data_IF_797984989945
#
_entry.id   IF_797984989945
#
_cell.length_a   1.000
_cell.length_b   1.000
_cell.length_c   1.000
_cell.angle_alpha   90.00
_cell.angle_beta   90.00
_cell.angle_gamma   90.00
#
_symmetry.space_group_name_H-M   'P 1'
#
loop_
_entity.id
_entity.type
_entity.pdbx_description
1 polymer ?
#
# COMPACT_ATOMS: atom_id res chain seq x y z
N UNK A 1 -24.05 10.29 1.99
CA UNK A 1 -23.32 10.08 0.89
C UNK A 1 -22.10 10.11 1.79
N UNK A 2 -21.00 8.69 1.73
CA UNK A 2 -19.75 8.32 2.39
C UNK A 2 -19.10 9.56 1.38
N UNK A 3 -18.83 10.36 2.52
CA UNK A 3 -17.20 11.15 2.05
C UNK A 3 -16.26 10.61 1.87
N UNK A 4 -15.65 9.72 2.36
CA UNK A 4 -14.15 8.82 2.67
C UNK A 4 -14.60 7.39 2.15
N UNK A 5 -13.76 7.11 0.87
CA UNK A 5 -13.84 5.76 0.57
C UNK A 5 -13.03 4.87 1.61
N UNK A 6 -12.18 3.42 0.61
CA UNK A 6 -11.24 3.14 1.40
C UNK A 6 -10.14 3.74 1.20
N UNK A 7 -9.35 4.20 0.72
CA UNK A 7 -8.20 5.47 0.73
C UNK A 7 -8.06 6.79 0.44
N UNK A 8 -9.06 7.15 1.53
CA UNK A 8 -9.03 9.01 1.48
C UNK A 8 -10.55 8.99 0.24
N UNK A 9 -10.58 10.76 0.31
CA UNK A 9 -11.54 11.14 -0.73
C UNK A 9 -11.11 10.60 -2.54
N UNK A 10 -11.78 10.19 -3.04
CA UNK A 10 -10.81 9.95 -4.16
C UNK A 10 -11.98 10.12 -5.78
N UNK A 11 -12.20 10.41 -7.13
CA UNK A 11 -13.20 10.99 -8.13
C UNK A 11 -12.68 11.53 -8.79
N UNK A 12 -13.28 11.99 -10.19
CA UNK A 12 -13.47 12.86 -10.94
C UNK A 12 -13.66 14.30 -10.29
N UNK A 13 -12.29 15.39 -10.99
CA UNK A 13 -12.71 16.22 -10.56
C UNK A 13 -13.43 17.36 -10.35
N UNK A 14 -14.68 16.91 -11.38
CA UNK A 14 -16.02 16.93 -11.01
C UNK A 14 -16.63 17.19 -9.79
N UNK A 15 -16.27 16.40 -9.13
CA UNK A 15 -16.99 15.55 -7.80
C UNK A 15 -15.97 16.07 -6.80
N UNK A 16 -14.47 15.89 -6.97
CA UNK A 16 -13.31 16.39 -5.73
C UNK A 16 -13.21 17.75 -6.34
N UNK A 17 -14.05 19.04 -6.12
CA UNK A 17 -13.76 20.15 -6.32
C UNK A 17 -12.83 21.47 -5.42
N UNK A 18 -12.13 22.47 -5.99
CA UNK A 18 -11.89 23.19 -5.57
C UNK A 18 -12.67 23.67 -3.66
N UNK A 19 -14.11 23.36 -3.94
CA UNK A 19 -14.96 23.85 -2.55
C UNK A 19 -14.61 22.82 -2.00
N UNK A 20 -14.87 21.51 -2.31
CA UNK A 20 -15.28 20.24 -1.28
C UNK A 20 -13.29 20.14 -1.09
N UNK A 21 -12.34 20.55 -1.53
CA UNK A 21 -11.28 20.47 -0.54
C UNK A 21 -10.99 21.92 0.29
N UNK A 22 -11.36 22.72 -0.04
CA UNK A 22 -11.69 23.98 0.99
C UNK A 22 -12.44 23.63 1.96
N UNK A 23 -13.61 23.10 2.20
CA UNK A 23 -14.74 21.76 3.18
C UNK A 23 -13.55 21.28 3.81
N UNK A 24 -12.82 20.54 3.62
CA UNK A 24 -12.10 19.13 4.09
C UNK A 24 -11.25 19.79 4.97
N UNK A 25 -10.51 21.01 4.23
CA UNK A 25 -9.28 21.91 4.53
C UNK A 25 -9.70 22.35 6.15
N UNK A 26 -10.75 22.90 5.93
CA UNK A 26 -11.84 23.82 7.18
C UNK A 26 -12.36 23.15 8.31
N UNK A 27 -13.15 21.44 8.06
CA UNK A 27 -13.09 20.43 8.68
C UNK A 27 -12.03 19.85 9.65
N UNK A 28 -10.81 19.93 8.82
CA UNK A 28 -9.76 18.71 9.38
C UNK A 28 -8.80 19.77 10.24
N UNK A 29 -8.93 21.05 10.10
CA UNK A 29 -8.03 22.02 10.98
C UNK A 29 -8.73 22.56 11.91
N UNK A 30 -7.94 22.69 12.68
CA UNK A 30 -8.28 23.05 14.35
C UNK A 30 -7.10 24.08 14.85
N UNK A 31 -7.03 25.53 15.37
CA UNK A 31 -5.99 26.34 16.30
C UNK A 31 -5.17 25.47 16.82
N UNK A 32 -3.86 26.02 16.72
CA UNK A 32 -2.53 25.62 17.42
C UNK A 32 -2.22 24.26 16.64
N UNK A 33 -2.84 23.23 15.69
CA UNK A 33 -2.46 22.39 14.64
C UNK A 33 -1.61 22.85 13.76
N UNK A 34 -0.46 21.98 13.12
CA UNK A 34 0.10 22.05 12.27
C UNK A 34 0.16 21.03 11.04
N UNK A 35 -0.13 21.56 9.56
CA UNK A 35 -0.18 20.42 8.53
C UNK A 35 1.31 20.36 7.65
N UNK A 36 1.36 19.34 7.07
CA UNK A 36 1.90 19.53 6.10
C UNK A 36 1.07 19.47 4.31
N UNK A 37 1.19 20.32 3.28
CA UNK A 37 0.57 19.80 2.09
C UNK A 37 0.62 19.51 1.34
N UNK A 38 0.83 18.26 0.36
CA UNK A 38 1.30 17.80 -0.70
C UNK A 38 0.41 17.21 -1.83
N UNK A 39 1.05 17.35 -2.92
CA UNK A 39 0.36 16.56 -3.80
C UNK A 39 1.21 15.56 -4.74
N UNK A 40 0.55 15.14 -5.65
CA UNK A 40 1.17 13.98 -6.66
C UNK A 40 1.30 14.92 -7.98
N UNK A 41 1.60 14.10 -9.12
CA UNK A 41 1.74 15.19 -10.99
C UNK A 41 1.00 15.94 -10.96
N UNK A 42 -0.60 15.44 -10.21
CA UNK A 42 -1.96 15.73 -11.11
C UNK A 42 -2.49 17.11 -11.47
N UNK A 43 -2.41 17.53 -12.90
CA UNK A 43 -2.68 18.70 -13.47
C UNK A 43 -3.86 19.77 -12.57
N UNK A 44 -4.82 19.09 -11.70
CA UNK A 44 -5.53 19.60 -11.06
C UNK A 44 -5.01 20.01 -9.35
N UNK A 45 -4.08 19.21 -9.03
CA UNK A 45 -3.42 19.24 -7.97
C UNK A 45 -3.31 20.49 -7.11
N UNK A 46 -1.98 21.05 -7.97
CA UNK A 46 -2.14 23.04 -7.55
C UNK A 46 -3.69 23.77 -6.82
N UNK A 47 -3.95 23.65 -7.51
CA UNK A 47 -5.41 24.48 -7.17
C UNK A 47 -6.31 23.44 -6.22
N UNK A 48 -6.20 22.21 -6.17
CA UNK A 48 -7.11 21.79 -4.68
C UNK A 48 -5.85 21.88 -3.37
N UNK A 49 -4.75 22.28 -4.03
CA UNK A 49 -3.83 22.08 -2.55
C UNK A 49 -3.58 23.35 -1.49
N UNK A 50 -4.08 24.18 -2.65
CA UNK A 50 -4.67 25.78 -2.75
C UNK A 50 -5.75 25.76 -1.85
N UNK A 51 -6.59 25.68 -2.23
CA UNK A 51 -7.67 25.18 -1.54
C UNK A 51 -7.88 25.19 -0.26
N UNK A 52 -7.25 23.67 -0.02
CA UNK A 52 -7.14 22.64 1.36
C UNK A 52 -6.40 23.57 2.24
N UNK A 53 -5.59 24.28 2.00
CA UNK A 53 -4.53 25.50 2.72
C UNK A 53 -5.17 26.36 2.95
N UNK A 54 -5.97 27.00 2.53
CA UNK A 54 -6.99 28.15 2.58
C UNK A 54 -8.51 27.53 3.65
N UNK A 55 -8.72 26.39 3.32
CA UNK A 55 -9.85 25.80 4.88
C UNK A 55 -8.85 25.97 6.03
N UNK A 56 -7.63 25.41 6.03
CA UNK A 56 -6.90 25.14 6.97
C UNK A 56 -6.42 25.98 7.95
N UNK A 57 -5.87 27.04 7.39
CA UNK A 57 -5.21 28.63 7.60
C UNK A 57 -6.67 28.84 8.17
N UNK A 58 -8.26 29.15 7.10
CA UNK A 58 -9.18 29.09 7.76
C UNK A 58 -9.64 29.10 9.58
N UNK A 59 -9.56 27.52 9.68
CA UNK A 59 -10.11 27.15 10.61
C UNK A 59 -8.82 27.53 11.93
N UNK A 60 -7.59 28.05 11.51
CA UNK A 60 -6.51 28.36 12.62
C UNK A 60 -5.39 27.92 12.74
N UNK A 61 -5.08 26.49 11.53
CA UNK A 61 -4.37 26.02 11.64
C UNK A 61 -2.88 26.10 10.54
N UNK A 62 -1.34 26.73 11.06
CA UNK A 62 -0.39 26.41 10.17
C UNK A 62 -0.33 25.24 9.17
N UNK A 63 0.34 25.86 7.87
CA UNK A 63 0.57 24.94 6.90
C UNK A 63 2.02 25.02 6.28
N UNK A 64 2.48 23.70 6.37
CA UNK A 64 3.75 23.96 5.17
C UNK A 64 3.26 23.27 3.86
N UNK A 65 3.51 23.65 2.48
CA UNK A 65 3.76 23.57 2.01
C UNK A 65 4.97 22.80 1.57
N UNK A 66 5.18 21.40 1.07
CA UNK A 66 6.07 20.65 0.48
C UNK A 66 6.08 20.10 -0.97
N UNK A 67 4.88 20.79 -1.81
CA UNK A 67 5.41 20.92 -3.56
C UNK A 67 4.49 19.41 -3.99
N UNK A 68 5.09 18.76 -4.45
CA UNK A 68 5.63 17.51 -4.99
C UNK A 68 6.10 16.38 -4.84
N UNK A 69 5.87 15.67 -4.13
CA UNK A 69 6.12 14.53 -3.77
C UNK A 69 5.64 13.39 -3.67
N UNK A 70 6.21 12.23 -3.33
CA UNK A 70 5.13 10.83 -2.97
C UNK A 70 5.07 10.90 -2.02
N UNK A 71 3.60 9.90 -2.11
CA UNK A 71 2.24 10.08 -0.37
C UNK A 71 3.85 9.27 0.31
N UNK A 72 5.01 8.53 0.41
CA UNK A 72 5.32 8.34 1.48
C UNK A 72 6.55 9.54 2.03
N UNK A 73 7.39 10.40 1.05
CA UNK A 73 7.10 11.71 1.76
C UNK A 73 6.71 12.61 2.18
N UNK A 74 5.19 12.86 1.95
CA UNK A 74 4.41 13.61 2.80
C UNK A 74 4.19 12.04 4.21
N UNK A 75 3.58 11.17 4.28
CA UNK A 75 3.64 10.70 5.48
C UNK A 75 4.80 10.94 6.32
N UNK A 76 6.12 11.10 5.49
CA UNK A 76 7.34 10.98 6.71
C UNK A 76 7.26 12.68 7.09
N UNK A 77 6.68 13.29 6.32
CA UNK A 77 6.84 14.71 6.74
C UNK A 77 6.00 15.15 8.06
N UNK A 78 4.46 14.08 8.00
CA UNK A 78 3.44 14.49 8.91
C UNK A 78 4.21 14.12 10.24
N UNK A 79 5.27 13.54 10.47
CA UNK A 79 6.03 13.28 12.12
C UNK A 79 5.30 13.91 12.88
N UNK A 80 4.82 14.09 13.62
CA UNK A 80 4.83 14.79 15.27
C UNK A 80 3.39 16.12 14.51
N UNK A 81 2.96 15.78 13.17
CA UNK A 81 1.79 16.66 12.86
C UNK A 81 0.63 16.21 12.03
N UNK A 82 0.19 17.18 11.39
CA UNK A 82 -0.48 16.68 10.24
C UNK A 82 -0.57 16.28 9.24
N UNK A 83 -1.66 15.84 8.30
CA UNK A 83 -1.01 16.27 6.66
C UNK A 83 -1.88 15.86 5.71
N UNK A 84 -2.19 16.60 4.70
CA UNK A 84 -2.88 16.52 3.76
C UNK A 84 -2.19 15.87 1.95
N UNK A 85 -2.50 14.87 1.66
CA UNK A 85 -1.83 14.37 0.39
C UNK A 85 -2.81 14.50 -0.59
N UNK A 86 -2.67 15.49 -2.20
CA UNK A 86 -3.74 15.61 -2.79
C UNK A 86 -3.04 14.18 -3.89
N UNK A 87 -4.37 13.28 -4.08
CA UNK A 87 -3.61 12.24 -4.94
C UNK A 87 -5.01 11.22 -5.60
N UNK A 88 -4.95 10.92 -6.44
CA UNK A 88 -5.89 9.38 -6.91
C UNK A 88 -5.47 8.43 -7.02
N UNK A 89 -3.73 8.52 -6.14
CA UNK A 89 -3.12 7.10 -6.48
C UNK A 89 -2.90 7.07 -7.90
N UNK A 90 -3.58 5.77 -8.81
CA UNK A 90 -3.41 5.17 -9.92
C UNK A 90 -4.76 4.82 -10.60
N UNK A 91 -5.76 5.66 -10.11
CA UNK A 91 -6.88 6.28 -10.61
C UNK A 91 -6.16 6.88 -12.45
N UNK A 92 -7.55 7.26 -13.28
CA UNK A 92 -6.78 7.79 -14.53
C UNK A 92 -6.89 9.26 -14.01
N UNK A 93 -5.50 10.21 -15.25
CA UNK A 93 -5.72 11.77 -14.91
C UNK A 93 -6.78 12.35 -14.24
N UNK A 94 -7.74 12.35 -15.05
CA UNK A 94 -8.87 13.24 -14.61
C UNK A 94 -9.48 13.09 -12.88
N UNK A 95 -9.07 12.22 -12.97
CA UNK A 95 -9.57 11.91 -10.93
C UNK A 95 -8.26 12.73 -10.32
N UNK A 96 -8.98 12.94 -9.01
CA UNK A 96 -8.06 13.80 -7.93
C UNK A 96 -8.26 13.29 -6.35
N UNK A 97 -7.77 13.24 -5.61
CA UNK A 97 -8.02 13.07 -4.38
C UNK A 97 -7.44 13.58 -3.15
N UNK A 98 -8.30 13.17 -1.86
CA UNK A 98 -7.23 13.98 -0.99
C UNK A 98 -7.66 12.90 0.50
N UNK A 99 -6.02 12.59 1.11
CA UNK A 99 -5.85 11.72 1.78
C UNK A 99 -5.33 12.41 3.39
N UNK A 100 -5.66 12.58 4.37
CA UNK A 100 -5.50 12.87 5.59
C UNK A 100 -4.52 11.97 6.40
N UNK A 101 -3.56 12.76 6.68
CA UNK A 101 -2.31 11.98 7.65
C UNK A 101 -2.42 12.47 8.91
N UNK A 102 -2.13 11.37 10.03
CA UNK A 102 -1.47 11.92 11.39
C UNK A 102 -0.70 11.50 11.85
N UNK A 103 0.90 11.99 12.63
CA UNK A 103 1.68 11.34 12.74
C UNK A 103 2.17 10.11 12.32
N UNK A 104 2.43 10.16 10.53
CA UNK A 104 3.02 9.43 9.65
C UNK A 104 2.39 8.83 9.14
N UNK A 105 0.56 8.31 10.05
CA UNK A 105 -0.10 7.12 9.33
C UNK A 105 -1.36 8.22 9.00
N UNK A 106 -2.38 7.59 7.86
CA UNK A 106 -3.83 8.00 7.20
C UNK A 106 -4.58 7.77 8.24
N UNK A 107 -5.41 8.83 8.54
CA UNK A 107 -6.59 8.66 8.84
C UNK A 107 -6.81 7.19 9.14
N UNK A 108 -7.60 7.31 10.53
CA UNK A 108 -8.96 5.81 10.60
C UNK A 108 -10.10 6.32 10.55
N UNK A 109 -10.88 5.15 10.54
CA UNK A 109 -12.34 5.23 10.27
C UNK A 109 -13.25 6.31 11.11
N UNK A 110 -12.90 6.68 12.13
CA UNK A 110 -13.21 7.58 13.31
C UNK A 110 -13.05 8.71 12.87
N UNK A 111 -11.42 9.06 12.60
CA UNK A 111 -11.29 10.27 12.78
C UNK A 111 -11.41 11.07 10.94
N UNK A 112 -11.90 10.27 10.01
CA UNK A 112 -12.30 10.37 8.70
C UNK A 112 -13.41 10.88 8.80
N UNK A 113 -14.26 10.14 9.67
CA UNK A 113 -15.89 10.47 10.02
C UNK A 113 -16.56 11.77 10.47
N UNK A 114 -15.22 12.08 11.77
CA UNK A 114 -15.20 13.25 12.32
C UNK A 114 -15.15 14.62 11.60
N UNK A 115 -14.17 14.21 10.00
CA UNK A 115 -14.24 15.25 9.37
C UNK A 115 -15.38 15.17 8.22
N UNK A 116 -16.31 14.12 7.89
CA UNK A 116 -17.26 14.21 7.29
C UNK A 116 -18.19 14.74 7.71
N UNK A 117 -18.61 14.44 9.39
CA UNK A 117 -19.56 14.72 9.75
C UNK A 117 -19.80 16.14 9.82
N UNK A 118 -18.61 16.80 10.12
CA UNK A 118 -18.13 18.69 10.00
C UNK A 118 -18.92 19.40 8.54
N UNK A 119 -17.83 18.56 7.85
CA UNK A 119 -18.58 19.02 6.13
C UNK A 119 -19.80 18.75 5.73
N UNK A 120 -20.54 17.61 6.11
CA UNK A 120 -21.78 17.60 5.86
C UNK A 120 -22.75 17.81 6.98
N UNK A 121 -22.52 19.06 8.08
CA UNK A 121 -23.31 19.55 9.03
C UNK A 121 -23.82 20.55 8.91
N UNK A 122 -25.19 20.76 9.45
CA UNK A 122 -26.14 22.37 8.76
C UNK A 122 -25.39 23.36 9.79
N UNK A 123 -24.83 22.79 10.37
CA UNK A 123 -23.92 24.57 11.06
C UNK A 123 -23.35 25.24 10.55
N UNK A 124 -22.91 24.39 8.88
CA UNK A 124 -21.71 24.98 8.52
C UNK A 124 -20.02 25.18 9.07
N UNK A 125 -19.41 25.29 8.20
CA UNK A 125 -17.70 25.37 8.21
C UNK A 125 -17.59 26.64 8.96
N UNK A 126 -17.51 27.45 10.25
CA UNK A 126 -17.13 28.61 10.62
C UNK A 126 -15.73 28.72 10.57
N UNK A 127 -14.94 30.32 10.08
CA UNK A 127 -13.78 30.53 10.55
C UNK A 127 -13.15 30.71 11.74
N UNK A 128 -12.57 30.39 12.03
CA UNK A 128 -11.75 31.36 13.34
C UNK A 128 -11.88 32.96 13.57
N UNK A 129 -11.58 33.36 14.45
CA UNK A 129 -11.65 34.92 14.02
C UNK A 129 -10.01 35.49 13.18
N UNK A 130 -10.79 36.25 12.64
CA UNK A 130 -9.63 36.95 11.62
C UNK A 130 -8.18 37.58 12.07
N UNK A 131 -7.90 37.34 13.70
CA UNK A 131 -6.58 37.67 14.10
C UNK A 131 -5.90 36.33 14.28
N UNK A 132 -6.65 35.42 14.33
CA UNK A 132 -6.39 33.89 14.75
C UNK A 132 -6.18 32.94 13.28
N UNK A 133 -6.30 33.34 12.08
CA UNK A 133 -6.02 32.62 11.48
C UNK A 133 -4.71 31.57 11.00
N UNK A 134 -4.51 30.98 10.33
CA UNK A 134 -3.02 30.00 10.77
C UNK A 134 -2.07 30.63 9.55
N UNK A 135 -0.79 30.64 9.42
CA UNK A 135 0.13 30.83 8.39
C UNK A 135 1.07 29.72 7.88
N UNK A 136 0.91 30.90 6.87
CA UNK A 136 1.96 29.15 5.86
C UNK A 136 3.42 29.59 5.09
N UNK A 137 3.98 28.55 4.91
CA UNK A 137 5.58 28.60 4.21
C UNK A 137 5.34 27.14 3.78
N UNK A 138 6.75 27.58 3.06
CA UNK A 138 7.13 26.36 2.08
C UNK A 138 8.61 25.67 2.93
N UNK A 139 8.42 24.53 2.94
CA UNK A 139 9.21 23.05 3.58
C UNK A 139 9.70 22.25 2.37
N UNK A 140 11.31 22.37 2.42
CA UNK A 140 11.72 21.16 1.82
C UNK A 140 12.05 19.95 2.68
N UNK A 141 11.39 18.63 2.26
CA UNK A 141 11.37 17.41 2.86
C UNK A 141 11.53 16.40 2.14
N UNK A 142 11.98 16.49 0.63
CA UNK A 142 12.14 15.31 -0.16
C UNK A 142 13.89 14.61 0.55
N UNK A 143 14.82 15.82 -0.08
CA UNK A 143 15.88 15.15 0.56
C UNK A 143 16.19 14.38 1.63
N UNK A 144 15.78 15.11 3.22
CA UNK A 144 15.84 14.59 4.03
C UNK A 144 15.02 13.08 4.35
N UNK A 145 13.79 13.17 3.80
CA UNK A 145 13.16 11.34 2.86
C UNK A 145 14.10 10.74 2.50
N UNK A 146 14.38 11.14 1.09
CA UNK A 146 15.99 10.55 0.68
C UNK A 146 16.79 9.93 1.69
N UNK A 147 17.15 10.40 2.06
CA UNK A 147 18.20 10.47 3.15
C UNK A 147 18.17 9.50 4.88
N UNK A 148 16.96 9.58 4.98
CA UNK A 148 16.26 8.50 5.95
C UNK A 148 16.17 7.68 5.38
N UNK A 149 15.37 6.71 4.24
CA UNK A 149 15.60 5.83 3.30
C UNK A 149 16.71 5.07 2.82
N UNK A 150 17.79 5.57 2.78
CA UNK A 150 19.10 5.51 2.57
C UNK A 150 19.87 4.94 3.73
N UNK A 151 19.55 5.45 5.31
CA UNK A 151 19.64 5.32 6.32
C UNK A 151 19.36 4.04 7.07
N UNK A 152 18.12 3.95 6.67
CA UNK A 152 17.04 2.49 7.07
C UNK A 152 17.92 1.44 6.14
N UNK A 153 17.96 1.38 4.92
CA UNK A 153 18.82 0.42 4.28
C UNK A 153 19.96 -0.01 4.87
N UNK A 154 21.20 0.84 4.87
CA UNK A 154 21.72 0.45 5.01
C UNK A 154 22.16 0.11 7.04
N UNK A 155 21.08 0.36 7.40
CA UNK A 155 21.58 -0.10 8.93
C UNK A 155 20.25 -1.75 8.74
N UNK A 156 19.60 -1.84 7.84
CA UNK A 156 19.05 -3.33 7.63
C UNK A 156 20.11 -4.31 7.25
N UNK A 157 20.77 -3.61 6.19
CA UNK A 157 21.81 -4.35 5.06
C UNK A 157 23.26 -3.94 5.58
N UNK A 158 23.64 -4.40 6.57
CA UNK A 158 25.08 -3.57 7.13
C UNK A 158 25.97 -4.44 5.94
N UNK A 159 27.19 -3.79 5.56
CA UNK A 159 28.22 -4.45 4.86
C UNK A 159 28.80 -5.03 5.47
N UNK A 160 29.29 -6.54 4.74
CA UNK A 160 30.86 -7.30 5.65
C UNK A 160 31.65 -6.80 6.21
N UNK A 161 32.26 -5.78 5.40
CA UNK A 161 33.64 -4.94 5.24
C UNK A 161 33.70 -4.25 6.38
N UNK A 162 34.89 -4.42 7.20
CA UNK A 162 35.31 -3.30 8.49
C UNK A 162 36.04 -2.21 8.04
N UNK A 163 35.36 -1.83 6.61
CA UNK A 163 35.81 -0.53 5.84
C UNK A 163 35.13 0.65 6.26
N UNK A 164 35.70 1.79 6.65
CA UNK A 164 34.79 2.99 6.88
C UNK A 164 34.32 3.69 5.29
N UNK A 165 32.93 3.44 5.80
CA UNK A 165 31.82 4.93 5.35
C UNK A 165 31.82 5.06 3.80
N UNK A 166 31.70 3.44 3.11
CA UNK A 166 30.59 3.51 1.90
C UNK A 166 30.06 2.00 1.77
N UNK A 167 29.09 2.55 2.56
CA UNK A 167 28.01 1.79 2.69
C UNK A 167 26.83 1.62 1.67
N UNK A 168 27.46 0.64 0.42
CA UNK A 168 26.59 0.95 -0.73
C UNK A 168 26.33 -0.85 -1.17
N UNK A 169 25.44 -0.83 -0.37
CA UNK A 169 24.30 -2.96 -0.37
C UNK A 169 23.97 -3.11 -1.48
N UNK A 170 24.17 -1.78 -2.77
CA UNK A 170 23.60 -2.28 -4.48
C UNK A 170 24.67 -2.31 -4.97
N UNK A 171 25.66 -1.89 -5.01
CA UNK A 171 26.90 -1.78 -5.74
C UNK A 171 26.87 -2.80 -6.45
N UNK A 172 27.34 -2.51 -7.86
CA UNK A 172 27.67 -3.37 -9.10
C UNK A 172 25.64 -4.25 -9.47
N UNK A 173 25.03 -3.53 -8.91
CA UNK A 173 23.34 -4.12 -9.09
C UNK A 173 23.10 -2.68 -10.42
N UNK A 174 22.48 -3.27 -11.82
CA UNK A 174 21.60 -2.65 -12.80
C UNK A 174 20.23 -2.71 -13.05
N UNK A 175 19.71 -1.81 -12.16
CA UNK A 175 18.05 -1.83 -11.89
C UNK A 175 17.63 -0.31 -13.11
N UNK A 176 16.82 -1.05 -13.53
CA UNK A 176 15.69 -0.08 -14.47
C UNK A 176 14.32 0.41 -13.35
N UNK A 177 14.07 1.71 -13.41
CA UNK A 177 12.80 2.02 -12.95
C UNK A 177 12.17 2.97 -13.69
N UNK A 178 10.91 2.04 -13.82
CA UNK A 178 9.49 2.53 -14.85
C UNK A 178 8.75 3.70 -13.89
N UNK A 179 9.17 5.07 -13.95
CA UNK A 179 8.18 5.89 -13.05
C UNK A 179 7.04 6.69 -13.27
N UNK A 180 6.55 5.78 -14.20
CA UNK A 180 5.09 5.94 -14.95
C UNK A 180 5.00 7.34 -15.09
N UNK A 181 5.61 8.19 -15.29
CA UNK A 181 5.53 9.99 -15.39
C UNK A 181 4.72 10.41 -13.76
N UNK A 182 5.01 9.67 -12.84
CA UNK A 182 4.73 9.77 -11.16
C UNK A 182 5.96 10.56 -10.45
N UNK A 183 5.45 10.95 -9.22
CA UNK A 183 6.05 11.50 -8.34
C UNK A 183 7.41 10.22 -7.98
N UNK A 184 7.01 8.61 -7.71
CA UNK A 184 8.23 7.78 -7.70
C UNK A 184 9.34 8.45 -8.45
N UNK A 185 9.90 9.02 -9.27
CA UNK A 185 10.74 9.69 -10.16
C UNK A 185 11.79 10.64 -8.88
N UNK A 186 10.93 11.43 -8.43
CA UNK A 186 11.34 12.29 -7.36
C UNK A 186 11.87 11.11 -6.55
N UNK A 187 12.12 9.95 -5.87
CA UNK A 187 12.42 9.79 -4.90
C UNK A 187 13.67 8.39 -5.48
N UNK A 188 12.86 7.27 -5.48
CA UNK A 188 12.91 5.85 -5.96
C UNK A 188 14.41 6.09 -6.52
N UNK A 189 14.90 6.43 -8.25
CA UNK A 189 16.06 6.14 -8.41
C UNK A 189 17.09 7.08 -7.81
N UNK A 190 17.08 8.24 -7.47
CA UNK A 190 17.96 9.17 -6.44
C UNK A 190 18.41 8.42 -5.02
N UNK A 191 17.25 7.41 -4.17
CA UNK A 191 17.84 6.30 -3.40
C UNK A 191 18.47 5.55 -3.64
N UNK A 192 18.19 4.44 -4.85
CA UNK A 192 18.99 3.92 -5.42
C UNK A 192 20.45 3.93 -5.77
N UNK A 193 20.72 4.81 -6.25
CA UNK A 193 21.86 5.32 -6.87
C UNK A 193 22.78 6.06 -5.47
N UNK A 194 22.38 6.19 -3.96
CA UNK A 194 22.72 6.76 -3.09
C UNK A 194 23.09 5.67 -2.60
N UNK A 195 22.21 4.23 -2.57
CA UNK A 195 23.05 3.22 -1.99
C UNK A 195 23.79 2.24 -2.96
N UNK A 196 24.05 2.89 -4.35
CA UNK A 196 24.91 2.33 -4.75
C UNK A 196 24.97 1.64 -6.22
N UNK A 197 23.33 0.91 -6.53
CA UNK A 197 23.34 0.76 -8.17
C UNK A 197 23.44 2.04 -9.05
N UNK A 198 23.73 1.06 -10.23
CA UNK A 198 23.29 2.06 -11.72
C UNK A 198 21.83 1.83 -12.13
N UNK A 199 21.38 3.01 -11.87
CA UNK A 199 20.18 3.12 -12.47
C UNK A 199 19.81 3.40 -13.33
N UNK A 200 19.07 3.30 -14.50
CA UNK A 200 18.09 3.51 -15.59
C UNK A 200 16.62 4.29 -15.31
N UNK A 201 16.54 5.01 -15.06
CA UNK A 201 14.88 5.59 -14.90
C UNK A 201 14.46 5.97 -16.39
N UNK A 202 13.16 5.04 -16.58
CA UNK A 202 12.07 5.12 -17.61
C UNK A 202 10.87 6.10 -16.75
N UNK A 203 10.28 6.93 -17.94
CA UNK A 203 9.18 7.80 -17.51
C UNK A 203 9.45 8.77 -16.46
N UNK A 204 10.59 9.33 -16.32
CA UNK A 204 11.08 9.63 -14.83
C UNK A 204 10.95 11.55 -14.50
N UNK A 205 10.29 11.82 -16.00
CA UNK A 205 9.48 13.28 -15.90
C UNK A 205 7.90 12.85 -14.88
N UNK A 206 7.94 14.36 -13.71
CA UNK A 206 6.12 14.18 -13.43
C UNK A 206 5.19 14.45 -14.77
N UNK A 207 4.43 14.16 -15.30
CA UNK A 207 3.16 14.14 -16.16
C UNK A 207 2.10 13.62 -15.96
N UNK A 208 1.21 14.67 -15.51
CA UNK A 208 -0.19 14.30 -14.47
C UNK A 208 -1.01 13.72 -15.35
N UNK A 209 -0.80 13.44 -16.89
CA UNK A 209 -1.42 13.17 -17.97
C UNK A 209 -0.96 11.29 -18.19
N UNK A 210 -0.29 11.38 -17.51
CA UNK A 210 0.50 9.82 -17.45
C UNK A 210 0.79 9.06 -18.79
N UNK A 211 1.08 9.69 -19.79
CA UNK A 211 1.49 9.79 -21.42
C UNK A 211 2.05 8.18 -21.60
N UNK A 212 3.04 8.13 -20.77
CA UNK A 212 3.96 6.42 -20.79
C UNK A 212 3.00 5.61 -21.13
N UNK A 213 2.35 5.52 -19.68
CA UNK A 213 1.87 4.30 -19.55
C UNK A 213 0.74 4.82 -18.71
N UNK A 214 -0.89 3.95 -17.98
CA UNK A 214 -1.74 4.53 -17.12
C UNK A 214 -1.05 4.06 -16.24
N UNK A 215 -1.68 4.73 -14.80
CA UNK A 215 -1.24 5.56 -13.75
C UNK A 215 -0.91 3.86 -12.57
N UNK A 216 -1.80 3.00 -12.87
CA UNK A 216 -1.78 1.95 -12.31
C UNK A 216 -0.96 1.15 -12.66
N UNK A 217 0.47 0.47 -12.35
CA UNK A 217 1.43 -0.68 -12.62
C UNK A 217 0.51 -1.94 -13.01
N UNK A 218 0.04 -2.97 -14.08
CA UNK A 218 -0.27 -3.99 -14.13
C UNK A 218 0.53 -4.56 -15.40
N UNK A 219 0.24 -5.94 -15.27
CA UNK A 219 1.06 -6.84 -16.45
C UNK A 219 0.80 -6.17 -18.13
N UNK A 220 -0.54 -5.58 -17.94
CA UNK A 220 -0.61 -5.34 -19.31
C UNK A 220 -0.07 -3.97 -19.43
N UNK A 221 -0.10 -2.93 -18.45
CA UNK A 221 0.37 -1.62 -18.72
C UNK A 221 1.76 -1.23 -18.68
N UNK A 222 2.83 -2.40 -18.30
CA UNK A 222 3.96 -2.75 -18.15
C UNK A 222 5.08 -3.73 -19.37
N UNK A 223 3.86 -3.96 -20.50
CA UNK A 223 4.33 -4.43 -21.63
C UNK A 223 5.70 -3.98 -22.42
N UNK A 224 5.79 -2.66 -22.25
CA UNK A 224 6.65 -1.64 -22.68
C UNK A 224 8.17 -1.62 -22.21
N UNK A 225 7.63 -1.64 -20.64
CA UNK A 225 9.01 -2.12 -19.66
C UNK A 225 9.40 -3.30 -19.47
N UNK A 226 8.50 -4.16 -19.86
CA UNK A 226 8.71 -5.86 -19.66
C UNK A 226 9.79 -5.67 -21.04
N UNK A 227 9.16 -5.57 -22.20
CA UNK A 227 9.80 -5.48 -23.32
C UNK A 227 11.14 -5.04 -23.40
N UNK A 228 11.41 -4.24 -22.80
CA UNK A 228 13.13 -3.21 -22.34
C UNK A 228 14.19 -3.63 -21.09
N UNK A 229 13.21 -4.68 -20.44
CA UNK A 229 13.98 -5.37 -19.82
C UNK A 229 14.76 -6.62 -20.63
N UNK A 230 13.85 -7.12 -21.01
CA UNK A 230 14.37 -8.24 -21.98
C UNK A 230 15.66 -8.08 -22.69
N UNK A 231 16.03 -6.77 -23.17
CA UNK A 231 16.84 -6.06 -24.12
C UNK A 231 18.02 -5.92 -23.53
N UNK A 232 18.02 -5.75 -22.19
CA UNK A 232 19.46 -5.16 -21.21
C UNK A 232 20.06 -6.11 -20.40
N UNK A 233 20.89 -5.31 -19.94
CA UNK A 233 21.52 -6.29 -18.95
C UNK A 233 21.16 -6.30 -17.20
N UNK A 234 19.72 -5.73 -16.87
CA UNK A 234 19.32 -5.29 -15.60
C UNK A 234 19.24 -6.60 -14.97
N UNK A 235 19.37 -6.62 -13.31
CA UNK A 235 19.52 -7.15 -12.89
C UNK A 235 17.54 -7.91 -12.23
N UNK A 236 17.18 -6.43 -12.06
CA UNK A 236 15.77 -6.08 -12.07
C UNK A 236 15.03 -5.23 -12.17
N UNK A 237 13.87 -5.03 -12.74
CA UNK A 237 12.58 -3.85 -12.87
C UNK A 237 12.33 -3.41 -11.73
N UNK A 238 11.84 -2.07 -11.29
CA UNK A 238 11.20 -1.51 -10.40
C UNK A 238 10.08 -0.65 -11.24
N UNK A 239 8.45 -1.15 -10.67
CA UNK A 239 7.83 0.43 -11.21
C UNK A 239 6.39 0.74 -10.32
N UNK A 240 6.27 2.04 -10.17
CA UNK A 240 5.53 2.59 -9.49
C UNK A 240 4.38 3.06 -9.69
N UNK A 241 3.03 3.47 -9.14
CA UNK A 241 2.20 4.09 -9.50
C UNK A 241 2.09 5.82 -9.65
N UNK A 242 1.16 6.20 -9.74
CA UNK A 242 1.53 8.00 -9.54
C UNK A 242 2.22 8.72 -8.57
N UNK A 243 1.71 8.21 -7.21
CA UNK A 243 2.11 8.60 -6.00
C UNK A 243 3.28 7.60 -5.23
N UNK A 244 3.96 6.55 -5.91
CA UNK A 244 4.57 5.72 -5.47
C UNK A 244 3.94 5.12 -4.14
N UNK A 245 3.18 5.33 -3.55
CA UNK A 245 2.85 4.31 -2.56
C UNK A 245 2.80 2.79 -2.86
N UNK A 246 2.94 2.11 -4.13
CA UNK A 246 2.93 0.90 -4.53
C UNK A 246 4.08 0.90 -5.31
N UNK A 247 4.60 -0.60 -5.25
CA UNK A 247 5.82 -1.18 -6.05
C UNK A 247 5.23 -2.52 -6.55
N UNK A 248 5.72 -2.66 -8.03
CA UNK A 248 5.71 -3.87 -9.00
C UNK A 248 7.56 -4.33 -8.78
N UNK A 249 7.65 -5.29 -9.12
CA UNK A 249 8.93 -6.07 -9.15
C UNK A 249 8.69 -6.76 -10.71
N UNK A 250 9.62 -6.87 -11.30
CA UNK A 250 10.26 -7.47 -12.85
C UNK A 250 11.30 -8.20 -12.58
N UNK A 251 11.71 -9.50 -12.93
CA UNK A 251 12.72 -10.34 -13.26
C UNK A 251 13.23 -9.70 -14.25
N UNK A 252 14.82 -10.26 -14.74
CA UNK A 252 15.39 -9.79 -15.58
C UNK A 252 14.89 -10.45 -16.97
N UNK A 253 14.03 -11.45 -16.90
CA UNK A 253 13.32 -11.71 -18.28
C UNK A 253 12.05 -10.82 -18.53
N UNK A 254 12.10 -9.73 -17.88
CA UNK A 254 10.96 -8.71 -17.92
C UNK A 254 9.50 -9.23 -17.07
N UNK A 255 9.30 -10.94 -16.69
CA UNK A 255 8.32 -11.02 -15.81
C UNK A 255 8.22 -10.47 -14.57
N UNK A 256 6.46 -10.39 -14.37
CA UNK A 256 5.89 -9.53 -13.32
C UNK A 256 6.68 -10.71 -12.16
N UNK A 257 7.32 -10.71 -11.15
CA UNK A 257 7.14 -11.54 -9.92
C UNK A 257 6.22 -10.92 -8.71
N UNK A 258 5.19 -12.11 -8.99
CA UNK A 258 3.91 -12.28 -7.81
C UNK A 258 4.18 -11.07 -6.33
N UNK A 259 2.84 -10.63 -6.62
CA UNK A 259 2.72 -9.76 -5.43
C UNK A 259 2.96 -10.24 -3.87
N UNK A 260 2.87 -11.34 -3.97
CA UNK A 260 2.45 -12.16 -2.84
C UNK A 260 3.86 -12.70 -2.23
N UNK A 261 5.08 -12.90 -3.68
CA UNK A 261 6.00 -13.48 -3.56
C UNK A 261 6.83 -12.63 -3.62
N UNK A 262 7.00 -11.25 -3.53
CA UNK A 262 8.01 -10.54 -3.25
C UNK A 262 7.22 -9.97 -1.46
N UNK A 263 5.94 -9.91 -1.17
CA UNK A 263 5.64 -9.95 0.34
C UNK A 263 5.96 -11.15 1.27
N UNK A 264 6.07 -12.15 0.63
CA UNK A 264 6.39 -13.61 1.48
C UNK A 264 8.15 -13.25 1.41
N UNK A 265 9.21 -12.61 1.01
CA UNK A 265 10.16 -12.35 0.54
C UNK A 265 10.47 -11.54 1.58
N UNK A 266 9.98 -10.19 1.29
CA UNK A 266 10.11 -9.28 2.77
C UNK A 266 9.91 -9.49 3.96
N UNK A 267 8.65 -9.81 4.46
CA UNK A 267 7.80 -10.51 5.33
C UNK A 267 9.34 -11.45 6.18
N UNK A 268 9.24 -12.35 5.39
CA UNK A 268 10.48 -13.54 5.52
C UNK A 268 11.79 -12.86 6.21
N UNK A 269 12.42 -12.09 5.55
CA UNK A 269 13.77 -11.24 5.88
C UNK A 269 13.21 -10.37 7.40
N UNK A 270 12.30 -9.57 7.33
CA UNK A 270 11.89 -8.87 8.28
C UNK A 270 11.44 -10.09 9.88
N UNK A 271 11.04 -10.97 9.55
CA UNK A 271 10.90 -11.97 10.72
C UNK A 271 12.21 -12.91 10.92
N UNK A 272 12.81 -12.69 10.46
CA UNK A 272 13.99 -13.70 11.00
C UNK A 272 15.35 -12.47 11.39
N UNK A 273 15.31 -11.33 11.06
CA UNK A 273 15.95 -10.22 11.59
C UNK A 273 15.73 -9.31 12.87
N UNK A 274 13.94 -10.26 13.23
CA UNK A 274 14.13 -9.59 14.50
C UNK A 274 14.04 -10.37 15.66
N UNK A 275 14.65 -9.52 17.05
CA UNK A 275 15.15 -9.85 18.24
C UNK A 275 13.60 -10.33 18.97
N UNK A 276 12.44 -10.43 18.07
CA UNK A 276 11.09 -10.27 19.67
C UNK A 276 10.82 -11.78 19.48
N UNK A 277 10.37 -12.62 20.26
CA UNK A 277 9.88 -13.77 20.40
C UNK A 277 8.90 -14.25 19.72
N UNK A 278 8.11 -13.46 19.51
CA UNK A 278 6.78 -13.36 18.78
C UNK A 278 6.68 -12.30 17.64
N UNK A 279 7.78 -12.87 16.66
CA UNK A 279 7.55 -11.31 15.70
C UNK A 279 6.20 -11.40 14.68
N UNK A 280 5.27 -10.46 14.76
CA UNK A 280 4.43 -10.84 13.76
C UNK A 280 4.40 -9.58 12.47
N UNK A 281 3.72 -10.70 11.23
CA UNK A 281 3.44 -9.81 10.00
C UNK A 281 1.55 -9.80 10.01
N UNK A 282 1.40 -8.03 9.59
CA UNK A 282 -0.12 -8.16 9.34
C UNK A 282 -0.43 -7.64 7.80
N UNK A 283 -1.29 -8.65 7.20
CA UNK A 283 -1.70 -8.91 5.79
C UNK A 283 -3.35 -9.11 5.68
N UNK A 284 -3.89 -9.28 4.62
CA UNK A 284 -4.82 -8.83 4.41
C UNK A 284 -5.36 -10.39 4.09
N UNK A 285 -7.16 -10.89 3.92
CA UNK A 285 -7.11 -11.86 3.50
C UNK A 285 -7.01 -12.95 2.35
N UNK A 286 -7.23 -12.16 1.18
CA UNK A 286 -6.78 -11.84 -0.03
C UNK A 286 -5.14 -12.51 -0.45
N UNK A 287 -4.00 -12.46 0.73
CA UNK A 287 -2.75 -11.89 0.31
C UNK A 287 -2.54 -14.31 0.66
N UNK A 288 -1.47 -14.64 -0.14
CA UNK A 288 -1.11 -16.04 -0.74
C UNK A 288 -0.41 -16.62 1.32
N UNK A 289 -1.25 -17.59 1.32
CA UNK A 289 -0.82 -18.77 2.71
C UNK A 289 0.94 -19.10 2.32
N UNK A 290 1.96 -18.29 1.03
CA UNK A 290 2.71 -18.65 0.78
C UNK A 290 3.54 -17.78 1.97
N UNK A 291 3.04 -16.67 2.14
CA UNK A 291 3.33 -15.42 3.44
C UNK A 291 3.29 -16.33 4.95
N UNK A 292 2.66 -16.96 4.52
CA UNK A 292 2.43 -17.95 6.22
C UNK A 292 3.32 -18.77 6.08
N UNK A 293 3.69 -19.52 4.71
CA UNK A 293 5.02 -20.52 4.93
C UNK A 293 6.43 -20.11 5.28
N UNK A 294 6.47 -18.77 4.46
CA UNK A 294 7.68 -17.91 5.10
C UNK A 294 8.09 -17.32 6.18
N UNK A 295 6.63 -17.44 6.64
CA UNK A 295 6.95 -15.91 7.81
C UNK A 295 7.15 -17.27 9.30
N UNK A 296 6.07 -18.71 9.25
CA UNK A 296 6.37 -19.52 10.23
C UNK A 296 8.17 -19.85 10.23
N UNK A 297 8.29 -19.96 8.82
CA UNK A 297 9.99 -20.43 8.52
C UNK A 297 11.19 -19.90 8.63
N UNK A 298 10.63 -18.37 9.20
CA UNK A 298 11.39 -17.41 9.44
C UNK A 298 11.28 -17.64 11.21
N UNK A 299 10.15 -18.31 12.28
CA UNK A 299 9.90 -18.15 13.24
C UNK A 299 8.90 -17.27 14.10
N UNK A 300 8.22 -16.44 13.09
CA UNK A 300 6.98 -15.62 13.32
C UNK A 300 5.99 -16.28 12.75
N UNK A 301 4.66 -15.31 12.79
CA UNK A 301 3.19 -15.31 12.88
C UNK A 301 2.42 -14.75 11.80
N UNK A 302 1.55 -14.74 11.01
CA UNK A 302 1.11 -13.79 10.40
C UNK A 302 -0.69 -13.53 10.88
N UNK A 303 -0.75 -12.58 10.63
CA UNK A 303 -1.89 -11.75 11.17
C UNK A 303 -3.21 -11.18 10.09
N UNK A 304 -4.38 -11.54 9.97
CA UNK A 304 -5.39 -11.06 9.00
C UNK A 304 -5.68 -9.87 9.48
N UNK A 305 -5.82 -8.78 8.69
CA UNK A 305 -7.24 -7.71 8.90
C UNK A 305 -7.89 -7.70 7.62
N UNK A 306 -9.18 -7.09 7.89
CA UNK A 306 -9.73 -6.71 6.65
C UNK A 306 -9.03 -5.70 5.72
N UNK A 307 -9.34 -5.96 4.79
CA UNK A 307 -8.75 -5.34 3.26
C UNK A 307 -8.84 -2.97 3.50
N UNK A 308 -7.43 -2.44 3.66
CA UNK A 308 -7.41 -1.17 3.84
C UNK A 308 -7.62 -0.81 5.38
N UNK A 309 -7.24 -1.97 6.32
CA UNK A 309 -7.13 -2.00 8.12
C UNK A 309 -5.58 -2.15 8.28
N UNK A 310 -4.36 -2.05 7.55
CA UNK A 310 -3.37 -2.70 8.39
C UNK A 310 -3.05 -2.28 9.13
N UNK A 311 -3.10 -0.38 9.27
CA UNK A 311 -2.92 0.17 10.60
C UNK A 311 -3.40 -0.46 11.90
N UNK A 312 -4.70 -0.55 11.46
CA UNK A 312 -5.97 -0.89 12.84
C UNK A 312 -5.26 -2.04 13.14
N UNK A 313 -4.48 -3.28 12.04
CA UNK A 313 -3.72 -4.58 12.35
C UNK A 313 -2.59 -4.18 13.59
N UNK A 314 -2.06 -3.70 12.83
CA UNK A 314 -0.65 -2.78 13.92
C UNK A 314 -1.27 -2.40 15.06
N UNK A 315 -1.66 -1.27 15.38
CA UNK A 315 -2.24 -0.90 16.30
C UNK A 315 -2.85 -1.77 17.33
N UNK A 316 -3.82 -3.08 16.91
CA UNK A 316 -4.12 -3.85 17.72
C UNK A 316 -3.05 -4.98 18.17
N UNK A 317 -2.38 -5.50 17.62
CA UNK A 317 -1.19 -5.97 18.02
C UNK A 317 0.14 -5.41 18.68
N UNK A 318 0.09 -3.90 18.24
CA UNK A 318 1.13 -3.57 19.07
C UNK A 318 0.04 -3.04 20.77
N UNK A 319 -1.07 -2.74 20.80
CA UNK A 319 -1.64 -3.06 21.86
C UNK A 319 -1.79 -4.07 23.00
N UNK A 320 -1.88 -5.32 22.23
CA UNK A 320 -2.16 -6.73 22.97
C UNK A 320 -0.46 -6.69 23.31
N UNK A 321 0.52 -6.56 23.12
CA UNK A 321 1.65 -6.29 23.30
C UNK A 321 2.20 -5.35 24.34
N UNK A 322 1.32 -4.25 24.60
CA UNK A 322 1.70 -3.56 25.47
C UNK A 322 2.28 -3.51 27.13
N UNK A 323 1.96 -5.01 27.25
CA UNK A 323 2.62 -5.63 28.72
C UNK A 323 3.57 -6.33 28.35
N UNK A 324 3.83 -6.63 27.37
CA UNK A 324 4.40 -7.83 26.85
C UNK A 324 6.09 -7.60 25.85
N UNK A 325 6.93 -7.21 25.95
CA UNK A 325 8.17 -7.20 25.40
C UNK A 325 8.39 -8.32 24.35
N UNK A 326 7.61 -9.38 24.12
CA UNK A 326 8.10 -10.48 23.61
C UNK A 326 7.67 -10.22 22.32
N UNK A 327 6.60 -9.55 21.85
CA UNK A 327 5.84 -9.54 20.69
C UNK A 327 6.41 -8.22 19.99
N UNK A 328 6.63 -8.64 18.47
CA UNK A 328 6.88 -7.14 17.30
C UNK A 328 6.08 -7.37 16.11
N UNK A 329 5.47 -6.15 15.99
CA UNK A 329 4.81 -6.01 14.76
C UNK A 329 6.37 -5.51 13.48
N UNK A 330 6.48 -6.52 12.47
CA UNK A 330 7.80 -6.13 12.06
C UNK A 330 7.59 -5.91 10.41
N UNK A 331 6.48 -5.92 9.84
CA UNK A 331 6.14 -5.80 8.60
C UNK A 331 4.46 -5.92 9.11
N UNK A 332 4.15 -4.95 7.79
CA UNK A 332 2.59 -5.01 6.88
C UNK A 332 2.43 -4.86 6.04
N UNK A 333 1.90 -5.44 5.48
CA UNK A 333 1.54 -5.47 3.64
C UNK A 333 0.30 -5.50 3.53
N UNK A 334 -0.09 -5.54 2.05
CA UNK A 334 -1.36 -5.50 0.98
C UNK A 334 -0.87 -5.98 -0.07
N UNK A 335 -1.25 -6.73 -1.08
CA UNK A 335 -0.44 -7.09 -2.00
C UNK A 335 0.08 -5.37 -2.81
N UNK A 336 0.69 -5.65 -3.41
CA UNK A 336 2.32 -3.86 -3.69
C UNK A 336 2.10 -3.03 -2.80
N UNK A 337 1.40 -2.91 -1.47
CA UNK A 337 1.27 -2.09 -0.37
C UNK A 337 2.40 -2.34 0.86
N UNK A 338 3.48 -1.51 1.28
CA UNK A 338 3.96 -2.31 2.16
C UNK A 338 4.14 -1.41 3.11
N UNK A 339 4.26 -1.94 4.51
CA UNK A 339 4.67 -0.69 5.54
C UNK A 339 5.82 -1.26 6.25
N UNK A 340 7.01 -0.88 6.14
CA UNK A 340 8.16 -0.92 7.03
C UNK A 340 8.09 -0.04 8.42
N UNK A 341 7.66 -0.96 9.23
CA UNK A 341 7.14 -0.68 10.47
C UNK A 341 8.26 -0.37 11.55
N UNK A 342 9.68 -0.98 10.97
CA UNK A 342 10.53 -0.15 11.86
C UNK A 342 10.60 1.38 11.12
N UNK A 343 10.61 1.89 9.92
CA UNK A 343 11.66 2.76 9.11
C UNK A 343 10.14 4.05 9.50
N UNK A 344 8.93 3.52 9.63
CA UNK A 344 7.76 4.41 9.56
C UNK A 344 6.43 3.99 9.67
N UNK A 345 5.06 4.34 10.52
CA UNK A 345 3.98 3.49 10.23
C UNK A 345 3.66 3.88 8.71
N UNK A 346 2.88 4.19 7.61
CA UNK A 346 2.68 4.44 6.32
C UNK A 346 3.59 3.11 5.45
N UNK A 347 2.25 3.44 4.35
CA UNK A 347 3.06 2.71 3.27
C UNK A 347 3.77 3.18 2.43
N UNK A 348 4.97 2.41 1.77
CA UNK A 348 6.19 3.00 1.77
C UNK A 348 6.18 2.46 0.17
N UNK A 349 6.60 2.20 -1.03
CA UNK A 349 6.60 1.98 -1.94
C UNK A 349 8.06 1.82 -2.73
N UNK A 350 8.89 3.29 -1.81
CA UNK A 350 10.48 3.67 -2.24
C UNK A 350 10.99 3.23 -1.28
N UNK A 351 10.94 2.95 0.13
CA UNK A 351 11.38 2.01 0.76
C UNK A 351 11.69 0.08 0.36
N UNK A 352 10.33 0.16 -0.07
CA UNK A 352 9.87 -1.37 -1.03
C UNK A 352 11.04 -1.20 -1.80
N UNK A 353 11.17 -0.46 -2.79
CA UNK A 353 11.87 -0.37 -3.72
C UNK A 353 13.43 -0.80 -3.56
N UNK A 354 13.62 -0.08 -2.43
CA UNK A 354 15.47 -0.06 -2.30
C UNK A 354 15.58 -1.75 -1.32
N UNK A 355 14.92 -1.93 -0.60
CA UNK A 355 14.46 -3.46 0.27
C UNK A 355 14.60 -4.54 -0.64
N UNK A 356 13.94 -4.60 -1.48
CA UNK A 356 13.93 -5.69 -2.38
C UNK A 356 14.93 -5.48 -3.13
N UNK A 357 15.25 -4.50 -3.59
CA UNK A 357 17.02 -4.56 -4.07
C UNK A 357 18.15 -4.99 -3.21
N UNK A 358 18.16 -4.84 -2.40
CA UNK A 358 18.89 -4.94 -1.00
C UNK A 358 18.85 -6.35 -0.71
N UNK A 359 17.68 -7.17 -0.86
CA UNK A 359 17.93 -8.79 -0.63
C UNK A 359 18.33 -9.39 -1.91
N UNK A 360 17.77 -8.77 -3.43
CA UNK A 360 18.52 -9.07 -4.67
C UNK A 360 20.06 -9.48 -4.45
N UNK A 361 20.59 -8.15 -3.96
CA UNK A 361 22.28 -8.00 -4.13
C UNK A 361 22.68 -8.56 -2.76
N UNK A 362 21.86 -9.29 -1.50
CA UNK A 362 22.44 -10.15 -0.85
C UNK A 362 21.63 -11.97 -1.21
N UNK A 363 21.26 -11.63 -2.09
CA UNK A 363 20.85 -13.40 -2.68
C UNK A 363 22.25 -13.86 -3.70
N UNK A 364 22.87 -12.23 -4.44
CA UNK A 364 23.25 -12.26 -5.91
C UNK A 364 22.42 -12.32 -6.94
N UNK A 365 21.00 -12.80 -7.30
CA UNK A 365 20.37 -12.61 -7.99
C UNK A 365 18.53 -12.79 -7.85
N UNK A 366 17.59 -12.18 -8.81
CA UNK A 366 16.05 -12.82 -8.11
C UNK A 366 15.92 -14.26 -8.25
N UNK A 367 16.36 -14.63 -8.98
CA UNK A 367 15.86 -16.65 -9.11
C UNK A 367 16.30 -16.98 -8.15
N UNK A 368 17.67 -16.84 -7.22
CA UNK A 368 18.09 -17.26 -6.15
C UNK A 368 16.89 -16.49 -4.86
N UNK A 369 16.92 -15.36 -4.88
CA UNK A 369 16.22 -14.95 -4.07
C UNK A 369 14.54 -15.83 -3.83
N UNK A 370 13.82 -15.82 -5.33
CA UNK A 370 13.27 -16.11 -5.19
C UNK A 370 12.63 -17.78 -4.58
N UNK A 371 13.91 -18.40 -5.17
CA UNK A 371 13.83 -20.30 -4.67
C UNK A 371 13.02 -21.06 -3.45
N UNK A 372 13.20 -20.05 -2.40
CA UNK A 372 12.71 -20.45 -1.03
C UNK A 372 11.02 -20.79 -1.12
N UNK A 373 10.19 -19.77 -2.04
CA UNK A 373 8.97 -19.03 -2.17
C UNK A 373 8.56 -20.38 -3.24
N UNK A 374 7.54 -21.02 -2.95
CA UNK A 374 6.56 -22.05 -3.54
C UNK A 374 5.67 -21.12 -4.33
N UNK A 375 5.20 -20.79 -6.00
CA UNK A 375 4.48 -20.59 -6.23
C UNK A 375 3.50 -20.99 -6.66
N UNK A 376 2.57 -21.08 -6.63
CA UNK A 376 1.37 -21.91 -7.28
C UNK A 376 0.26 -21.19 -8.14
N UNK A 377 -0.39 -21.88 -8.81
CA UNK A 377 -0.93 -21.02 -9.79
C UNK A 377 -2.31 -20.42 -8.87
N UNK A 378 -2.57 -19.45 -9.41
CA UNK A 378 -3.86 -18.15 -8.92
C UNK A 378 -5.02 -17.69 -9.63
N UNK A 379 -6.08 -18.17 -9.30
CA UNK A 379 -7.39 -17.90 -9.63
C UNK A 379 -8.00 -16.54 -8.66
N UNK A 380 -8.83 -15.85 -9.53
CA UNK A 380 -9.73 -14.71 -9.02
C UNK A 380 -11.03 -14.73 -10.00
N UNK A 381 -11.97 -15.86 -9.45
CA UNK A 381 -13.43 -15.08 -9.91
C UNK A 381 -14.66 -14.65 -9.22
N UNK A 382 -15.31 -13.84 -10.25
CA UNK A 382 -16.44 -13.13 -9.65
C UNK A 382 -17.72 -14.14 -9.99
N UNK A 383 -18.33 -14.36 -9.14
CA UNK A 383 -19.87 -14.62 -9.27
C UNK A 383 -20.97 -13.47 -8.81
N UNK A 384 -22.17 -13.41 -10.19
CA UNK A 384 -23.23 -12.59 -9.63
C UNK A 384 -24.07 -12.62 -8.54
N UNK A 385 -23.89 -11.58 -7.66
CA UNK A 385 -24.89 -11.66 -6.42
C UNK A 385 -25.34 -10.63 -5.58
N UNK A 386 -26.57 -10.23 -6.52
CA UNK A 386 -27.00 -8.62 -5.82
C UNK A 386 -27.26 -8.55 -4.48
N UNK A 387 -26.98 -7.00 -4.15
CA UNK A 387 -26.42 -6.99 -2.73
C UNK A 387 -27.39 -7.54 -1.56
N UNK A 388 -28.81 -7.25 -1.92
CA UNK A 388 -29.81 -7.60 -0.98
C UNK A 388 -29.74 -9.56 -0.68
N UNK A 389 -28.99 -9.96 -1.41
CA UNK A 389 -28.59 -11.21 -1.59
C UNK A 389 -27.46 -11.75 -0.44
N UNK A 390 -26.50 -10.98 -0.48
CA UNK A 390 -24.69 -10.84 -0.42
C UNK A 390 -24.96 -11.79 1.35
N UNK A 391 -25.78 -10.70 2.14
CA UNK A 391 -25.50 -11.12 3.98
C UNK A 391 -26.24 -12.65 3.96
N UNK A 392 -27.36 -13.24 3.28
CA UNK A 392 -27.70 -14.45 3.61
C UNK A 392 -26.97 -15.42 2.62
N UNK A 393 -26.47 -15.43 1.90
CA UNK A 393 -25.78 -16.45 1.10
C UNK A 393 -24.17 -15.89 1.56
N UNK A 394 -23.87 -15.34 2.05
CA UNK A 394 -22.52 -15.34 2.99
C UNK A 394 -22.85 -16.23 4.16
N UNK A 395 -23.82 -15.69 4.77
CA UNK A 395 -24.29 -16.79 5.88
C UNK A 395 -24.56 -17.84 6.39
N UNK A 396 -25.00 -18.44 4.93
CA UNK A 396 -24.58 -20.21 3.92
C UNK A 396 -23.55 -20.54 3.76
N UNK A 397 -22.65 -19.97 3.40
CA UNK A 397 -21.69 -19.86 2.67
C UNK A 397 -20.44 -20.68 3.88
N UNK A 398 -20.59 -19.91 5.33
CA UNK A 398 -19.73 -20.20 6.34
C UNK A 398 -19.74 -21.83 7.13
N UNK A 399 -21.11 -21.99 6.25
CA UNK A 399 -21.60 -23.86 6.61
C UNK A 399 -21.32 -24.48 5.45
N UNK A 400 -21.41 -24.28 4.08
CA UNK A 400 -21.81 -24.96 2.97
C UNK A 400 -20.26 -24.84 2.83
N UNK A 401 -18.88 -23.88 2.56
CA UNK A 401 -18.01 -24.33 2.08
C UNK A 401 -17.20 -25.37 3.30
N UNK A 402 -16.93 -25.13 4.70
CA UNK A 402 -16.62 -26.02 5.70
C UNK A 402 -17.11 -27.66 5.29
N UNK A 403 -18.33 -27.72 4.97
CA UNK A 403 -19.10 -29.22 5.10
C UNK A 403 -18.38 -29.59 3.25
N UNK A 404 -17.90 -29.16 2.21
CA UNK A 404 -17.62 -29.12 1.41
C UNK A 404 -16.45 -29.63 1.24
N UNK A 405 -15.21 -28.72 1.98
CA UNK A 405 -13.67 -28.87 2.21
C UNK A 405 -13.90 -29.08 3.70
N UNK A 406 -13.87 -30.63 4.21
CA UNK A 406 -13.96 -30.85 5.70
C UNK A 406 -12.14 -31.10 6.20
N UNK A 407 -10.99 -31.32 4.88
CA UNK A 407 -9.74 -31.31 5.54
C UNK A 407 -9.69 -30.11 5.44
N UNK A 408 -10.05 -28.89 5.41
CA UNK A 408 -9.38 -27.37 5.45
C UNK A 408 -9.62 -26.63 6.35
N UNK A 409 -8.66 -25.95 7.17
CA UNK A 409 -8.53 -24.98 8.17
C UNK A 409 -9.97 -23.68 7.67
N UNK A 410 -10.73 -23.58 8.63
CA UNK A 410 -11.49 -22.57 8.22
C UNK A 410 -11.78 -21.06 9.16
N UNK A 411 -11.19 -19.88 8.65
CA UNK A 411 -11.27 -18.61 9.30
C UNK A 411 -12.99 -18.16 8.42
N UNK A 412 -13.65 -17.40 9.77
CA UNK A 412 -14.94 -16.40 8.82
C UNK A 412 -14.63 -14.71 8.88
N UNK A 413 -13.39 -14.53 9.40
CA UNK A 413 -13.13 -13.25 10.25
C UNK A 413 -14.05 -12.35 9.06
N UNK A 414 -12.96 -12.50 7.56
CA UNK A 414 -13.36 -11.48 6.69
C UNK A 414 -13.80 -12.25 5.47
N UNK A 415 -14.43 -12.64 5.52
CA UNK A 415 -15.31 -14.07 4.48
C UNK A 415 -14.87 -15.27 4.72
N UNK A 416 -15.32 -15.95 4.05
CA UNK A 416 -15.00 -17.67 4.38
C UNK A 416 -13.19 -17.83 3.86
N UNK A 417 -12.11 -17.90 4.18
CA UNK A 417 -11.25 -18.36 4.18
C UNK A 417 -10.41 -20.10 4.91
N UNK A 418 -10.37 -20.72 3.49
CA UNK A 418 -10.12 -21.73 3.97
C UNK A 418 -8.82 -22.16 3.39
N UNK A 419 -7.71 -22.86 4.10
CA UNK A 419 -6.50 -23.24 4.29
C UNK A 419 -6.32 -24.77 4.15
N UNK A 420 -5.80 -25.48 3.40
CA UNK A 420 -5.27 -26.64 3.18
C UNK A 420 -3.72 -27.22 3.38
N UNK A 421 -3.47 -28.07 3.99
CA UNK A 421 -2.21 -28.54 4.78
C UNK A 421 -1.18 -28.41 3.53
N UNK A 422 -1.36 -28.45 2.20
CA UNK A 422 -0.15 -27.93 0.85
C UNK A 422 -0.37 -26.55 0.92
N UNK A 423 -0.93 -25.84 1.59
CA UNK A 423 -0.65 -24.42 1.51
C UNK A 423 -1.34 -23.83 0.62
N UNK A 424 -2.58 -24.55 -0.14
CA UNK A 424 -3.94 -24.35 -1.36
C UNK A 424 -4.63 -23.38 -0.11
N UNK A 425 -5.41 -22.41 -0.91
CA UNK A 425 -6.08 -21.90 -0.21
C UNK A 425 -7.38 -21.04 -1.19
N UNK A 426 -8.24 -20.88 -0.28
CA UNK A 426 -9.51 -20.73 -1.05
C UNK A 426 -10.42 -19.47 -0.29
N UNK A 427 -10.41 -18.25 -0.83
CA UNK A 427 -11.42 -17.40 0.50
C UNK A 427 -12.47 -17.08 -0.77
N UNK A 428 -13.33 -17.20 0.15
CA UNK A 428 -14.90 -16.44 -0.94
C UNK A 428 -15.37 -15.32 0.14
N UNK A 429 -15.08 -14.28 -0.32
CA UNK A 429 -15.83 -12.77 0.14
C UNK A 429 -17.13 -12.23 -1.03
N UNK A 430 -17.38 -11.01 0.05
CA UNK A 430 -18.61 -10.57 -0.61
C UNK A 430 -17.65 -9.06 -1.33
N UNK A 431 -18.45 -8.29 -2.62
CA UNK A 431 -17.51 -7.07 -2.96
C UNK A 431 -18.38 -6.02 -2.29
N UNK A 432 -17.57 -5.45 -2.02
CA UNK A 432 -18.14 -4.28 -1.38
C UNK A 432 -18.73 -3.47 -2.14
N UNK A 433 -18.38 -2.68 -3.53
CA UNK A 433 -19.02 -1.98 -4.29
C UNK A 433 -19.41 -2.27 -5.33
N UNK A 434 -19.35 -3.39 -5.64
CA UNK A 434 -20.50 -4.03 -7.24
C UNK A 434 -20.85 -5.32 -6.90
N UNK A 435 -22.00 -5.96 -7.35
CA UNK A 435 -23.18 -6.75 -6.76
C UNK A 435 -22.78 -8.55 -7.66
N UNK A 436 -21.14 -8.66 -6.97
CA UNK A 436 -21.01 -9.88 -6.69
C UNK A 436 -20.20 -10.43 -5.45
N UNK A 437 -20.03 -11.94 -5.74
CA UNK A 437 -19.14 -12.21 -4.35
C UNK A 437 -18.15 -13.22 -5.00
N UNK A 438 -16.81 -12.89 -4.98
CA UNK A 438 -15.47 -13.28 -5.19
C UNK A 438 -14.98 -14.22 -4.46
N UNK A 439 -14.52 -15.09 -5.52
CA UNK A 439 -13.73 -16.46 -5.16
C UNK A 439 -12.15 -16.19 -5.48
N UNK A 440 -11.37 -15.89 -4.16
CA UNK A 440 -10.02 -16.03 -4.74
C UNK A 440 -9.29 -17.64 -4.08
N UNK A 441 -8.37 -18.39 -5.44
CA UNK A 441 -8.05 -19.74 -4.85
C UNK A 441 -6.38 -19.67 -5.33
N UNK A 442 -5.95 -20.14 -4.79
CA UNK A 442 -4.27 -20.65 -5.18
C UNK A 442 -4.12 -22.10 -5.12
N UNK A 443 -3.73 -23.00 -5.85
CA UNK A 443 -3.44 -24.56 -5.71
C UNK A 443 -3.09 -24.72 -6.97
N UNK A 444 -1.81 -26.27 -6.95
CA UNK A 444 -1.32 -26.28 -8.14
C UNK A 444 -2.68 -27.47 -8.99
N UNK A 445 -4.00 -27.40 -8.43
CA UNK A 445 -5.10 -27.80 -8.87
C UNK A 445 -5.84 -26.76 -9.06
N UNK A 446 -5.40 -25.43 -9.05
CA UNK A 446 -6.63 -24.06 -8.76
C UNK A 446 -7.74 -23.97 -10.01
N UNK A 447 -7.75 -24.59 -11.10
CA UNK A 447 -9.19 -24.52 -11.28
C UNK A 447 -9.83 -25.35 -10.97
N UNK A 448 -9.89 -27.17 -10.94
CA UNK A 448 -10.74 -28.03 -10.10
C UNK A 448 -11.22 -27.47 -8.95
N UNK A 449 -10.21 -26.93 -7.81
CA UNK A 449 -10.67 -25.96 -6.60
C UNK A 449 -11.32 -25.07 -6.97
N UNK A 450 -11.05 -24.07 -7.63
CA UNK A 450 -12.13 -22.59 -7.91
C UNK A 450 -13.68 -23.52 -8.87
N UNK A 451 -13.51 -24.39 -9.68
CA UNK A 451 -14.87 -24.95 -9.93
C UNK A 451 -15.69 -25.82 -8.92
N UNK A 452 -15.27 -26.63 -8.16
CA UNK A 452 -15.93 -26.89 -6.82
C UNK A 452 -16.38 -25.62 -5.57
N UNK A 453 -15.87 -24.71 -5.40
CA UNK A 453 -16.30 -23.70 -4.76
C UNK A 453 -17.31 -22.88 -5.60
N UNK A 454 -16.99 -22.46 -6.97
CA UNK A 454 -18.11 -21.79 -7.60
C UNK A 454 -19.16 -22.73 -7.41
N UNK A 455 -19.10 -23.61 -7.24
CA UNK A 455 -20.70 -24.83 -7.40
C UNK A 455 -21.48 -24.40 -6.06
N UNK A 456 -20.40 -24.85 -5.10
CA UNK A 456 -21.14 -23.92 -3.60
C UNK A 456 -21.48 -22.74 -3.44
N UNK A 457 -21.04 -21.43 -4.24
CA UNK A 457 -20.88 -20.62 -3.58
C UNK A 457 -22.82 -20.18 -4.60
N UNK A 458 -22.63 -20.62 -6.36
CA UNK A 458 -23.70 -20.66 -6.96
C UNK A 458 -25.18 -21.30 -6.30
N UNK A 459 -25.01 -22.43 -5.61
CA UNK A 459 -26.08 -23.05 -4.91
C UNK A 459 -26.59 -22.13 -4.00
N UNK A 460 -25.35 -21.72 -2.85
CA UNK A 460 -25.96 -20.46 -1.72
C UNK A 460 -26.58 -19.27 -2.05
N UNK A 461 -26.18 -18.78 -3.36
CA UNK A 461 -26.83 -17.25 -4.22
C UNK A 461 -28.38 -17.70 -4.79
N UNK A 462 -28.07 -19.04 -5.07
CA UNK A 462 -29.51 -19.15 -5.98
C UNK A 462 -30.14 -19.67 -4.19
N UNK A 463 -29.99 -19.76 -3.63
CA UNK A 463 -31.35 -20.48 -2.06
C UNK A 463 -31.34 -18.90 -1.29
N UNK A 464 -31.08 -17.80 -1.62
CA UNK A 464 -30.79 -16.61 -0.78
C UNK A 464 -31.25 -15.67 -1.67
N UNK A 465 -31.77 -15.88 -3.22
CA UNK A 465 -32.92 -15.59 -4.17
C UNK A 465 -34.39 -15.83 -3.59
#
# INVERSE_FOLDING_TARGET
MTLFGTAGIRGPVEEVTPALALAVGQAAGDPDTTFVVGRDGRETGPALAAAVEAGLESAGSDVYRIGEVPTPTLAFASRGRKGVMLTASHNPPQDNGIKLFANGVEFDRNAERAVEDRVEGDDGLESTRWDRWGESATLEVLDAYRDAVVGYVREQFPSSSDGPADDAPLEGLEIAVDCGNGVGSLATPHVLGRLGADVVALNANVDGHFIARESKPTPETLSDFSAFLETGSFDLGLAHDGDADRLVVLGPDGEVIHEDTVLALVAAHYTAASDADDPVVVTTPNASARIDEQVRNAGGRVERVRLGALHEGIARERRAAADDDETAVVFAAEPWKHIHTAFGGWIDGVASAAVVSALVAAAGDTETLRAPVTERPYRKVSVDCSDDAKADAMAALETDLSDAFPAATVDTSYGVRLEFEDASWILVRPSGTEPYVRIYAESDTVDNLVADARDVVETAIAASR
#
